data_IF_205240942687
#
_entry.id   IF_205240942687
#
_cell.length_a   1.000
_cell.length_b   1.000
_cell.length_c   1.000
_cell.angle_alpha   90.00
_cell.angle_beta   90.00
_cell.angle_gamma   90.00
#
_symmetry.space_group_name_H-M   'P 1'
#
loop_
_entity.id
_entity.type
_entity.pdbx_description
1 polymer ?
#
# COMPACT_ATOMS: atom_id res chain seq x y z
N UNK A 1 1.96 -4.18 -10.65
CA UNK A 1 1.15 -3.96 -12.13
C UNK A 1 0.01 -4.09 -12.13
N UNK A 2 0.14 -5.64 -12.27
CA UNK A 2 -1.67 -6.46 -12.68
C UNK A 2 -2.89 -5.61 -11.98
N UNK A 3 -2.72 -5.34 -10.11
CA UNK A 3 -3.55 -5.15 -9.67
C UNK A 3 -3.96 -3.34 -9.82
N UNK A 4 -3.39 -3.09 -10.34
CA UNK A 4 -2.87 -1.20 -10.72
C UNK A 4 -3.69 -1.20 -11.68
N UNK A 5 -3.54 -2.65 -12.94
CA UNK A 5 -4.70 -2.32 -13.68
C UNK A 5 -6.11 -2.45 -13.44
N UNK A 6 -5.92 -3.40 -12.97
CA UNK A 6 -7.58 -4.07 -12.27
C UNK A 6 -7.85 -2.77 -11.58
N UNK A 7 -7.75 -2.10 -11.00
CA UNK A 7 -7.99 -1.01 -10.05
C UNK A 7 -8.45 -0.14 -10.72
N UNK A 8 -7.72 -0.14 -12.11
CA UNK A 8 -8.16 1.51 -13.35
C UNK A 8 -9.26 0.46 -14.20
N UNK A 9 -9.29 -0.64 -14.47
CA UNK A 9 -10.26 -1.29 -15.02
C UNK A 9 -11.61 -0.95 -14.22
N UNK A 10 -11.58 -1.82 -12.85
CA UNK A 10 -12.75 -1.51 -12.06
C UNK A 10 -13.15 -0.08 -11.57
N UNK A 11 -12.39 0.81 -11.63
CA UNK A 11 -12.66 2.06 -11.30
C UNK A 11 -13.17 3.55 -12.17
N UNK A 12 -12.18 3.03 -13.45
CA UNK A 12 -12.61 4.24 -14.21
C UNK A 12 -14.16 4.08 -14.87
N UNK A 13 -14.59 3.20 -14.84
CA UNK A 13 -16.00 2.99 -15.64
C UNK A 13 -17.05 3.32 -14.55
N UNK A 14 -16.88 2.98 -13.34
CA UNK A 14 -18.16 2.58 -12.26
C UNK A 14 -17.55 4.15 -11.24
N UNK A 15 -16.65 4.74 -11.15
CA UNK A 15 -16.50 5.85 -10.46
C UNK A 15 -15.57 6.79 -11.04
N UNK A 16 -15.83 8.12 -12.00
CA UNK A 16 -14.85 8.69 -12.45
C UNK A 16 -14.20 9.84 -11.87
N UNK A 17 -16.06 9.71 -11.35
CA UNK A 17 -15.76 11.13 -10.08
C UNK A 17 -14.51 10.91 -8.79
N UNK A 18 -14.48 9.70 -8.55
CA UNK A 18 -13.55 9.17 -7.82
C UNK A 18 -12.05 9.44 -7.68
N UNK A 19 -12.39 8.61 -9.23
CA UNK A 19 -10.26 9.06 -9.79
C UNK A 19 -10.22 10.45 -10.09
N UNK A 20 -11.17 11.10 -10.78
CA UNK A 20 -10.42 13.02 -11.00
C UNK A 20 -10.03 13.74 -9.47
N UNK A 21 -11.04 12.84 -8.01
CA UNK A 21 -10.58 13.56 -7.11
C UNK A 21 -9.19 13.31 -6.74
N UNK A 22 -8.79 12.27 -6.91
CA UNK A 22 -7.68 11.63 -7.03
C UNK A 22 -6.51 11.76 -7.59
N UNK A 23 -6.91 12.34 -8.87
CA UNK A 23 -5.91 13.25 -9.71
C UNK A 23 -4.94 14.08 -9.33
N UNK A 24 -5.39 14.79 -8.45
CA UNK A 24 -4.74 16.43 -7.96
C UNK A 24 -5.11 16.92 -6.77
N UNK A 25 -4.56 16.79 -5.84
CA UNK A 25 -3.97 17.47 -4.81
C UNK A 25 -5.68 18.68 -5.14
N UNK A 26 -6.58 18.70 -3.89
CA UNK A 26 -7.79 19.82 -3.96
C UNK A 26 -7.45 20.12 -2.99
N UNK A 27 -7.96 21.96 -3.15
CA UNK A 27 -8.28 22.56 -2.07
C UNK A 27 -8.98 22.16 -0.80
N UNK A 28 -8.50 22.56 0.07
CA UNK A 28 -9.42 22.25 1.62
C UNK A 28 -7.89 21.23 2.29
N UNK A 29 -7.28 20.36 1.56
CA UNK A 29 -6.12 19.55 2.32
C UNK A 29 -5.63 20.10 2.94
N UNK A 30 -5.81 19.38 4.16
CA UNK A 30 -4.84 19.66 5.73
C UNK A 30 -3.29 19.84 5.80
N UNK A 31 -2.59 20.96 5.23
CA UNK A 31 -1.06 21.38 5.86
C UNK A 31 -0.28 20.51 6.16
N UNK A 32 -0.88 19.72 7.31
CA UNK A 32 0.28 18.48 7.54
C UNK A 32 0.09 17.12 6.81
N UNK A 33 -1.06 17.36 6.08
CA UNK A 33 -0.82 16.05 4.79
C UNK A 33 -0.48 16.37 3.73
N UNK A 34 -0.39 17.61 3.08
CA UNK A 34 0.62 17.88 2.48
C UNK A 34 2.03 18.01 2.30
N UNK A 35 2.59 17.42 3.30
CA UNK A 35 3.38 16.55 3.36
C UNK A 35 3.67 15.01 3.51
N UNK A 36 2.56 14.73 4.44
CA UNK A 36 2.45 13.05 4.50
C UNK A 36 1.78 12.77 3.33
N UNK A 37 1.15 12.94 2.79
CA UNK A 37 0.90 12.07 1.23
C UNK A 37 1.60 12.04 0.75
N UNK A 38 2.46 12.76 0.15
CA UNK A 38 3.47 12.46 -0.83
C UNK A 38 4.38 11.71 -0.35
N UNK A 39 4.89 11.87 1.28
CA UNK A 39 6.21 11.02 1.43
C UNK A 39 5.92 9.73 1.69
N UNK A 40 4.49 9.54 1.91
CA UNK A 40 4.22 8.23 2.38
C UNK A 40 4.04 7.47 0.90
N UNK A 41 3.27 8.00 0.03
CA UNK A 41 2.38 7.70 -1.63
C UNK A 41 3.43 7.63 -2.62
N UNK A 42 4.57 8.40 -2.53
CA UNK A 42 5.75 8.77 -3.75
C UNK A 42 6.78 8.68 -3.12
N UNK A 43 7.47 8.88 -1.66
CA UNK A 43 8.85 8.62 -1.31
C UNK A 43 8.77 7.05 -0.48
N UNK A 44 7.95 7.10 0.02
CA UNK A 44 8.41 5.41 0.75
C UNK A 44 8.15 4.63 0.01
N UNK A 45 7.57 4.49 -1.43
CA UNK A 45 7.63 3.40 -2.20
C UNK A 45 8.88 3.21 -3.10
N UNK A 46 9.66 4.99 -3.25
CA UNK A 46 10.57 4.86 -3.68
C UNK A 46 11.87 4.41 -3.00
N UNK A 47 11.88 4.82 -1.89
CA UNK A 47 12.96 4.44 -0.86
C UNK A 47 13.08 3.12 -0.59
N UNK A 48 11.76 2.25 -0.59
CA UNK A 48 11.91 0.61 -0.69
C UNK A 48 12.73 0.22 -2.25
N UNK A 49 12.48 0.34 -3.21
CA UNK A 49 12.95 0.11 -4.52
C UNK A 49 14.26 0.72 -4.54
N UNK A 50 14.95 1.65 -4.32
CA UNK A 50 16.26 2.00 -4.18
C UNK A 50 16.80 1.14 -3.21
N UNK A 51 16.13 0.58 -2.05
CA UNK A 51 16.96 0.15 -0.83
C UNK A 51 17.40 -1.45 -1.18
N UNK A 52 16.36 -2.11 -2.02
CA UNK A 52 15.92 -3.09 -2.55
C UNK A 52 17.11 -3.12 -3.54
N UNK A 53 17.06 -2.52 -4.69
CA UNK A 53 18.19 -2.29 -6.03
C UNK A 53 19.36 -2.70 -5.66
N UNK A 54 19.71 -1.34 -3.90
CA UNK A 54 21.30 -1.62 -3.81
C UNK A 54 21.57 -2.51 -3.32
N UNK A 55 20.72 -3.24 -2.34
CA UNK A 55 20.37 -4.66 -1.47
C UNK A 55 21.25 -5.76 -2.47
N UNK A 56 20.24 -5.90 -3.81
CA UNK A 56 20.56 -6.80 -4.92
C UNK A 56 21.95 -6.48 -5.23
N UNK A 57 22.19 -5.28 -5.08
CA UNK A 57 23.77 -5.21 -5.89
C UNK A 57 24.79 -5.67 -5.35
N UNK A 58 24.97 -5.31 -3.63
CA UNK A 58 25.67 -5.29 -3.18
C UNK A 58 25.71 -6.38 -2.15
N UNK A 59 24.30 -7.50 -1.92
CA UNK A 59 24.28 -8.77 -1.45
C UNK A 59 23.83 -8.00 0.26
N UNK A 60 23.83 -7.56 0.70
CA UNK A 60 23.41 -7.30 1.94
C UNK A 60 22.15 -8.39 2.46
N UNK A 61 21.67 -8.60 1.68
CA UNK A 61 20.92 -9.72 2.58
C UNK A 61 21.12 -10.89 2.00
N UNK A 62 22.32 -10.96 1.65
CA UNK A 62 23.18 -12.64 1.40
C UNK A 62 22.71 -13.78 2.04
N UNK A 63 21.76 -13.71 3.61
CA UNK A 63 21.30 -14.91 4.15
C UNK A 63 20.02 -15.28 3.89
N UNK A 64 19.12 -14.59 2.66
CA UNK A 64 17.53 -14.95 2.32
C UNK A 64 18.13 -15.20 0.38
N UNK A 65 18.26 -16.41 0.19
CA UNK A 65 18.77 -16.59 -1.42
C UNK A 65 17.51 -15.55 -1.79
N UNK A 66 17.62 -14.75 -3.10
CA UNK A 66 16.51 -13.86 -3.78
C UNK A 66 15.54 -15.74 -4.33
N UNK A 67 14.44 -15.41 -3.78
CA UNK A 67 13.51 -16.57 -3.95
C UNK A 67 13.08 -16.21 -5.24
N UNK A 68 13.68 -15.66 -5.92
CA UNK A 68 13.36 -16.07 -7.51
C UNK A 68 14.43 -16.35 -8.16
N UNK A 69 15.67 -16.81 -7.28
CA UNK A 69 16.35 -17.62 -7.57
C UNK A 69 16.81 -18.95 -7.58
N UNK A 70 15.94 -19.52 -6.39
CA UNK A 70 15.99 -21.15 -5.85
C UNK A 70 14.67 -21.75 -6.62
N UNK A 71 14.24 -21.17 -7.70
CA UNK A 71 13.01 -21.67 -8.22
C UNK A 71 13.84 -22.47 -9.81
N UNK A 72 15.18 -22.52 -9.90
CA UNK A 72 15.52 -23.34 -10.86
C UNK A 72 16.21 -24.84 -10.25
N UNK A 73 16.39 -25.23 -9.19
CA UNK A 73 16.94 -26.70 -8.43
C UNK A 73 15.32 -27.36 -7.99
N UNK A 74 15.42 -28.27 -8.41
CA UNK A 74 14.08 -29.19 -8.44
C UNK A 74 13.95 -29.69 -6.48
N UNK A 75 15.05 -29.43 -5.97
CA UNK A 75 14.87 -29.92 -4.86
C UNK A 75 13.91 -29.04 -3.93
N UNK A 76 13.88 -27.76 -4.44
CA UNK A 76 13.52 -26.24 -3.55
C UNK A 76 12.27 -26.22 -3.40
N UNK A 77 11.66 -26.72 -4.41
CA UNK A 77 10.56 -26.13 -4.12
C UNK A 77 9.39 -26.38 -2.73
N UNK A 78 9.94 -26.83 -2.22
CA UNK A 78 9.00 -27.22 -0.50
C UNK A 78 10.38 -26.55 0.51
N UNK A 79 11.18 -25.94 -0.12
CA UNK A 79 11.95 -25.07 1.07
C UNK A 79 10.98 -23.80 1.76
N UNK A 80 11.34 -23.81 3.28
CA UNK A 80 10.28 -22.67 4.16
C UNK A 80 10.52 -21.31 3.54
N UNK A 81 11.60 -20.88 2.83
CA UNK A 81 11.56 -19.74 2.02
C UNK A 81 11.05 -19.59 0.96
N UNK A 82 10.49 -20.44 0.08
CA UNK A 82 9.92 -20.90 -0.94
C UNK A 82 7.86 -20.35 -0.70
N UNK A 83 7.79 -20.80 0.98
CA UNK A 83 6.69 -21.11 1.51
C UNK A 83 6.25 -19.48 1.90
N UNK A 84 6.94 -18.71 2.59
CA UNK A 84 7.43 -18.05 3.25
C UNK A 84 6.71 -16.86 2.15
N UNK A 85 7.52 -16.79 0.97
CA UNK A 85 7.64 -16.03 -0.22
C UNK A 85 6.66 -16.07 -1.03
N UNK A 86 5.77 -17.25 -1.31
CA UNK A 86 4.26 -17.35 -1.50
C UNK A 86 3.47 -16.89 -0.68
N UNK A 87 3.44 -17.11 0.72
CA UNK A 87 2.60 -16.29 1.87
C UNK A 87 2.63 -15.09 2.10
N UNK A 88 3.97 -14.34 1.69
CA UNK A 88 3.98 -12.91 1.81
C UNK A 88 3.52 -12.05 -0.33
N UNK A 89 3.44 -13.00 -0.84
CA UNK A 89 2.86 -12.69 -2.45
C UNK A 89 1.09 -12.59 -1.96
N UNK A 90 0.75 -13.39 -1.54
CA UNK A 90 -0.60 -13.65 -0.96
C UNK A 90 -1.23 -12.54 -0.13
N UNK A 91 -0.69 -12.42 0.59
CA UNK A 91 -0.69 -11.09 1.32
C UNK A 91 -0.87 -9.94 1.26
N UNK A 92 0.11 -10.05 0.03
CA UNK A 92 0.51 -8.35 -0.80
C UNK A 92 -0.60 -8.37 -1.94
N UNK A 93 -0.81 -9.10 -2.61
CA UNK A 93 -2.35 -9.25 -3.45
C UNK A 93 -3.31 -9.06 -2.63
N UNK A 94 -3.79 -9.50 -1.40
CA UNK A 94 -5.34 -9.91 -0.50
C UNK A 94 -4.90 -8.17 0.03
N UNK A 95 -4.33 -7.51 0.58
CA UNK A 95 -3.91 -6.48 0.40
C UNK A 95 -4.09 -5.28 -0.04
N UNK A 96 -4.06 -5.67 -1.48
CA UNK A 96 -4.05 -4.35 -2.60
C UNK A 96 -5.66 -4.62 -2.90
N UNK A 97 -5.88 -5.82 -2.86
CA UNK A 97 -8.03 -5.88 -3.22
C UNK A 97 -8.55 -5.75 -2.25
N UNK A 98 -8.21 -5.96 -0.66
CA UNK A 98 -8.69 -5.39 0.42
C UNK A 98 -8.69 -3.60 0.62
N UNK A 99 -7.74 -3.21 -0.09
CA UNK A 99 -7.70 -1.55 -0.10
C UNK A 99 -8.88 -1.05 -1.74
N UNK A 100 -8.71 -1.97 -2.73
CA UNK A 100 -9.43 -1.40 -3.71
C UNK A 100 -10.92 -1.76 -3.20
N UNK A 101 -11.37 -2.67 -2.47
CA UNK A 101 -13.14 -2.80 -1.96
C UNK A 101 -13.65 -1.53 -1.06
N UNK A 102 -11.83 -0.95 -0.45
CA UNK A 102 -12.42 -0.07 0.66
C UNK A 102 -12.62 1.38 -0.30
N UNK A 103 -11.80 0.95 -1.45
CA UNK A 103 -11.95 2.35 -2.27
C UNK A 103 -13.46 2.33 -3.41
N UNK A 104 -13.71 1.13 -3.22
CA UNK A 104 -15.06 0.71 -4.24
C UNK A 104 -16.23 1.35 -3.41
N UNK A 105 -16.38 1.27 -2.16
CA UNK A 105 -17.06 1.11 -0.89
C UNK A 105 -17.32 2.74 -0.59
N UNK A 106 -16.71 3.35 -0.63
CA UNK A 106 -15.99 4.79 -0.04
C UNK A 106 -16.27 5.68 -1.38
N UNK A 107 -17.38 6.62 -2.20
CA UNK A 107 -16.94 7.54 -2.91
C UNK A 107 -16.28 8.58 -2.53
N UNK A 108 -15.77 9.15 -1.14
CA UNK A 108 -14.89 9.86 -0.76
C UNK A 108 -13.93 9.71 -0.70
N UNK A 109 -13.20 8.74 -1.12
CA UNK A 109 -11.84 7.96 -0.84
C UNK A 109 -10.97 8.86 -1.54
N UNK A 110 -10.65 9.76 -1.01
CA UNK A 110 -9.27 10.46 -1.39
C UNK A 110 -7.98 10.34 -1.29
N UNK A 111 -7.03 10.73 -2.17
CA UNK A 111 -5.61 10.34 -1.71
C UNK A 111 -5.30 11.76 -0.49
N UNK A 112 -5.76 12.60 -0.22
CA UNK A 112 -5.45 13.45 0.82
C UNK A 112 -6.26 13.70 1.95
N UNK A 113 -5.78 13.91 3.19
CA UNK A 113 -7.59 14.82 3.99
C UNK A 113 -7.67 15.66 3.98
N UNK A 114 -9.21 15.53 3.76
CA UNK A 114 -10.15 16.81 3.53
C UNK A 114 -11.34 16.58 3.77
N UNK A 115 -12.40 17.17 4.15
CA UNK A 115 -13.68 17.77 4.62
C UNK A 115 -14.23 17.61 3.11
N UNK A 116 -14.94 17.03 2.48
CA UNK A 116 -15.45 17.18 0.97
C UNK A 116 -16.91 17.95 0.98
N UNK A 117 -17.29 19.03 1.82
CA UNK A 117 -18.36 19.60 1.91
C UNK A 117 -18.90 19.69 0.73
N UNK A 118 -18.66 20.63 -0.31
CA UNK A 118 -18.54 20.19 -1.86
C UNK A 118 -19.47 19.13 -2.22
N UNK A 119 -18.93 17.92 -1.69
CA UNK A 119 -19.45 16.94 -2.86
C UNK A 119 -20.34 16.49 -1.92
N UNK A 120 -21.13 16.69 -0.61
CA UNK A 120 -21.99 16.57 0.32
C UNK A 120 -21.32 15.21 0.99
N UNK A 121 -20.18 15.10 1.52
CA UNK A 121 -19.85 14.12 2.16
C UNK A 121 -20.61 13.82 3.52
N UNK A 122 -20.53 12.27 3.46
CA UNK A 122 -21.38 11.45 4.81
C UNK A 122 -20.50 10.40 5.28
N UNK A 123 -20.24 9.76 6.48
CA UNK A 123 -19.72 8.86 6.65
C UNK A 123 -20.66 7.48 5.97
N UNK A 124 -19.44 7.09 5.54
CA UNK A 124 -19.40 5.73 4.84
C UNK A 124 -19.07 4.30 6.21
N UNK A 125 -20.29 3.98 6.50
CA UNK A 125 -20.02 2.72 7.00
C UNK A 125 -20.40 1.26 6.69
N UNK A 126 -20.55 0.93 4.42
CA UNK A 126 -20.73 -0.29 4.50
C UNK A 126 -19.23 -0.67 3.98
N UNK A 127 -19.38 -1.87 3.38
CA UNK A 127 -18.35 -3.02 3.05
C UNK A 127 -17.42 -2.85 4.49
N UNK A 128 -16.23 -2.56 3.51
CA UNK A 128 -14.89 -3.21 4.67
C UNK A 128 -14.72 -2.24 5.54
N UNK A 129 -15.30 -1.01 5.74
CA UNK A 129 -15.34 0.43 6.76
C UNK A 129 -16.70 -0.50 8.25
N UNK A 130 -16.79 -1.84 7.66
CA UNK A 130 -17.94 -2.47 8.85
C UNK A 130 -16.87 -2.84 9.98
N UNK A 131 -15.81 -3.22 9.02
CA UNK A 131 -14.73 -3.98 10.47
C UNK A 131 -13.64 -3.58 10.85
N UNK A 132 -13.15 -2.11 9.84
CA UNK A 132 -12.16 -1.17 10.42
C UNK A 132 -12.21 0.05 10.04
N UNK A 133 -12.30 0.72 10.49
CA UNK A 133 -12.60 2.52 10.89
C UNK A 133 -11.37 2.93 9.30
N UNK A 134 -10.37 2.41 9.04
CA UNK A 134 -9.20 3.10 8.14
C UNK A 134 -8.92 1.40 6.90
N UNK A 135 -9.74 1.08 6.09
CA UNK A 135 -9.56 -0.19 5.75
C UNK A 135 -8.56 -0.18 4.63
N UNK A 136 -8.30 1.11 4.31
CA UNK A 136 -7.08 1.21 2.85
C UNK A 136 -5.96 1.23 3.45
N UNK A 137 -5.94 2.27 4.99
CA UNK A 137 -4.36 1.92 5.57
C UNK A 137 -4.34 0.54 6.20
N UNK A 138 -4.62 0.07 6.79
CA UNK A 138 -4.89 -1.47 6.99
C UNK A 138 -4.32 -2.55 5.88
N UNK A 139 -5.06 -1.93 4.89
CA UNK A 139 -4.56 -2.61 3.22
C UNK A 139 -3.00 -2.54 2.90
N UNK A 140 -2.69 -0.91 2.59
CA UNK A 140 -1.30 -0.50 3.01
C UNK A 140 -0.24 -0.77 3.65
N UNK A 141 -0.96 -1.12 4.98
CA UNK A 141 0.27 -1.21 6.13
C UNK A 141 0.96 -3.13 6.25
N UNK A 142 -0.23 -3.70 5.81
CA UNK A 142 -0.05 -5.13 5.40
C UNK A 142 0.62 -5.13 4.01
N UNK A 143 0.30 -4.12 2.96
CA UNK A 143 1.62 -4.72 2.00
C UNK A 143 2.86 -3.97 2.18
N UNK A 144 3.09 -2.87 2.37
CA UNK A 144 4.43 -2.71 3.10
C UNK A 144 4.97 -3.36 3.81
N UNK A 145 4.42 -3.88 4.85
CA UNK A 145 5.20 -5.22 6.06
C UNK A 145 5.56 -6.32 4.83
N UNK A 146 4.28 -6.37 3.70
CA UNK A 146 4.76 -7.81 2.83
C UNK A 146 5.70 -7.72 2.17
N UNK A 147 5.85 -6.48 1.23
CA UNK A 147 6.74 -5.87 0.34
C UNK A 147 8.30 -6.33 0.36
N UNK A 148 8.51 -6.69 1.78
CA UNK A 148 10.43 -6.42 1.89
C UNK A 148 10.46 -8.08 1.44
N UNK A 149 9.63 -8.88 2.17
CA UNK A 149 9.59 -10.71 1.97
C UNK A 149 9.53 -10.63 0.24
N UNK A 150 8.75 -10.12 -0.16
CA UNK A 150 8.53 -10.68 -1.78
C UNK A 150 9.84 -9.60 -2.33
N UNK A 151 10.58 -8.86 -1.94
CA UNK A 151 11.89 -8.42 -2.38
C UNK A 151 12.68 -8.88 -2.44
N UNK A 152 12.76 -9.94 -1.33
CA UNK A 152 13.90 -11.02 -1.01
C UNK A 152 15.15 -9.77 0.09
N UNK A 153 14.90 -8.42 0.22
CA UNK A 153 15.63 -7.23 1.24
C UNK A 153 15.03 -7.34 2.28
N UNK A 154 16.20 -7.65 3.07
CA UNK A 154 15.79 -7.49 4.36
C UNK A 154 15.82 -6.36 5.23
N UNK A 155 16.86 -5.54 4.53
CA UNK A 155 17.33 -3.85 4.43
C UNK A 155 15.86 -2.66 4.12
N UNK A 156 14.67 -3.03 2.99
CA UNK A 156 13.48 -2.88 2.47
C UNK A 156 12.86 -2.88 4.11
N UNK A 157 12.67 -3.69 5.07
CA UNK A 157 11.70 -3.14 6.26
C UNK A 157 12.14 -1.88 6.86
N UNK A 158 13.30 -1.42 6.76
CA UNK A 158 13.57 -0.40 6.82
C UNK A 158 12.94 0.98 6.80
N UNK A 159 13.03 0.87 5.23
CA UNK A 159 11.85 2.35 4.90
C UNK A 159 10.51 2.01 4.59
N UNK A 160 10.32 0.54 4.88
CA UNK A 160 9.10 0.15 4.95
C UNK A 160 8.04 0.29 6.15
N UNK A 161 9.14 -0.31 7.54
CA UNK A 161 8.59 0.00 8.76
C UNK A 161 8.34 2.16 9.09
N UNK A 162 9.23 2.56 8.95
CA UNK A 162 9.43 4.05 8.58
C UNK A 162 7.68 4.73 7.82
N UNK A 163 7.45 4.05 6.73
CA UNK A 163 5.99 4.27 6.30
C UNK A 163 4.88 4.09 6.93
N UNK A 164 4.86 3.07 7.24
CA UNK A 164 3.87 2.85 8.07
C UNK A 164 3.84 3.43 9.38
N UNK A 165 5.14 3.58 10.59
CA UNK A 165 5.03 4.87 11.19
C UNK A 165 3.82 6.01 10.97
N UNK A 166 4.56 6.84 10.00
CA UNK A 166 3.89 7.77 9.29
C UNK A 166 2.51 7.76 8.49
N UNK A 167 2.24 6.54 8.24
CA UNK A 167 0.90 6.21 8.16
C UNK A 167 -0.20 6.25 9.75
N UNK A 168 0.32 5.31 10.41
CA UNK A 168 0.02 5.33 11.87
C UNK A 168 -0.68 7.08 11.98
N UNK A 169 0.66 7.55 12.07
CA UNK A 169 0.67 9.24 12.58
C UNK A 169 -0.93 9.60 11.91
N UNK A 170 -0.16 9.53 10.47
CA UNK A 170 -1.12 10.09 9.22
C UNK A 170 -2.93 9.67 9.85
N UNK A 171 -2.91 8.48 10.39
CA UNK A 171 -4.48 8.03 10.70
C UNK A 171 -5.29 8.61 12.04
N UNK A 172 -4.07 9.00 12.82
CA UNK A 172 -4.01 9.54 13.98
C UNK A 172 -4.88 10.85 14.13
N UNK A 173 -4.21 11.92 12.50
CA UNK A 173 -4.59 13.12 12.80
C UNK A 173 -5.55 13.16 11.81
N UNK A 174 -5.65 12.35 10.89
CA UNK A 174 -7.44 12.18 10.34
C UNK A 174 -8.60 12.07 10.92
N UNK A 175 -7.89 10.66 11.91
CA UNK A 175 -9.02 10.70 13.45
C UNK A 175 -9.91 12.04 14.03
N UNK A 176 -8.79 12.83 14.08
CA UNK A 176 -8.77 14.29 14.85
C UNK A 176 -9.79 15.75 13.86
N UNK A 177 -9.53 15.03 12.90
CA UNK A 177 -9.97 15.82 12.36
C UNK A 177 -11.74 16.41 11.86
#
# INVERSE_FOLDING_TARGET
VLTQVLCALLLIPRRPDLIAERSKMQAGTKKWDQLLAPLISLAGPLFIMVTAGLDARFGWSALIPPASLSVGSADSVCGAGTVLWIAALILAIGSSLFTLWAMMSNPFFASTVRIQNDRGQNVVSAGPYRIVRHPGYLGAVIFDLAAPLVLGSLWTFVPSIITVVLLFVRTGLEDRT
#
